data_IF_133779427016
#
_entry.id   IF_133779427016
#
_cell.length_a   1.000
_cell.length_b   1.000
_cell.length_c   1.000
_cell.angle_alpha   90.00
_cell.angle_beta   90.00
_cell.angle_gamma   90.00
#
_symmetry.space_group_name_H-M   'P 1'
#
loop_
_entity.id
_entity.type
_entity.pdbx_description
1 polymer ?
#
# COMPACT_ATOMS: atom_id res chain seq x y z
N UNK A 1 5.83 -11.09 0.79
CA UNK A 1 6.44 -11.24 1.90
C UNK A 1 7.01 -10.88 2.79
N UNK A 2 7.08 -11.10 4.04
CA UNK A 2 7.05 -10.27 4.99
C UNK A 2 8.40 -9.82 5.46
N UNK A 3 9.02 -9.01 5.18
CA UNK A 3 10.58 -8.62 6.04
C UNK A 3 10.91 -9.23 7.18
N UNK A 4 11.98 -10.28 7.66
CA UNK A 4 12.50 -10.52 9.11
C UNK A 4 12.82 -9.38 9.38
N UNK A 5 12.54 -8.66 10.49
CA UNK A 5 13.06 -7.58 11.49
C UNK A 5 13.98 -8.42 12.39
N UNK A 6 14.83 -7.81 12.29
CA UNK A 6 16.21 -7.96 13.91
C UNK A 6 15.33 -7.38 14.95
N UNK A 7 14.93 -8.18 16.24
CA UNK A 7 14.94 -7.86 17.62
C UNK A 7 15.21 -6.43 17.61
N UNK A 8 14.73 -5.80 18.18
CA UNK A 8 15.10 -4.29 19.17
C UNK A 8 15.17 -3.12 18.13
N UNK A 9 14.59 -3.60 16.37
CA UNK A 9 14.36 -2.91 15.16
C UNK A 9 13.10 -1.46 15.37
N UNK A 10 13.19 -0.53 15.30
CA UNK A 10 12.04 0.66 15.67
C UNK A 10 10.92 0.15 14.85
N UNK A 11 9.50 0.09 15.87
CA UNK A 11 8.38 -0.33 15.28
C UNK A 11 7.70 0.64 13.85
N UNK A 12 7.79 -0.25 12.36
CA UNK A 12 6.87 0.18 11.52
C UNK A 12 5.65 -0.10 11.76
N UNK A 13 4.95 0.64 10.86
CA UNK A 13 3.02 0.62 9.80
C UNK A 13 3.40 -0.21 8.41
N UNK A 14 2.37 -0.62 8.47
CA UNK A 14 2.66 -1.34 7.32
C UNK A 14 0.56 -1.39 7.09
N UNK A 15 0.45 -0.81 6.06
CA UNK A 15 -0.97 -0.04 5.13
C UNK A 15 -0.89 -1.72 4.40
N UNK A 16 -2.57 -2.02 4.48
CA UNK A 16 -2.88 -2.84 3.78
C UNK A 16 -4.11 -2.98 3.69
N UNK A 17 -4.97 -3.66 2.27
CA UNK A 17 -5.99 -3.99 1.77
C UNK A 17 -7.10 -4.60 2.94
N UNK A 18 -8.32 -4.41 2.30
CA UNK A 18 -9.28 -5.14 3.71
C UNK A 18 -9.21 -6.33 3.67
N UNK A 19 -8.53 -6.97 2.13
CA UNK A 19 -8.72 -7.87 1.97
C UNK A 19 -7.79 -9.03 3.37
N UNK A 20 -6.61 -8.20 3.66
CA UNK A 20 -5.42 -8.33 4.56
C UNK A 20 -5.70 -8.42 6.25
N UNK A 21 -7.37 -8.32 6.38
CA UNK A 21 -7.73 -8.14 7.33
C UNK A 21 -8.37 -9.23 7.88
N UNK A 22 -7.58 -10.46 7.97
CA UNK A 22 -7.53 -11.65 8.67
C UNK A 22 -6.84 -11.62 10.52
N UNK A 23 -7.22 -12.46 11.15
CA UNK A 23 -7.13 -12.54 12.23
C UNK A 23 -5.78 -12.96 12.38
N UNK A 24 -4.88 -14.19 11.55
CA UNK A 24 -3.79 -14.80 11.11
C UNK A 24 -2.42 -14.05 10.96
N UNK A 25 -3.19 -12.53 9.72
CA UNK A 25 -2.19 -11.96 9.26
C UNK A 25 -1.92 -10.66 10.51
N UNK A 26 -3.08 -10.44 11.12
CA UNK A 26 -2.86 -9.35 12.20
C UNK A 26 -2.36 -9.61 13.17
N UNK A 27 -2.13 -10.77 13.33
CA UNK A 27 -1.15 -11.41 14.66
C UNK A 27 0.28 -11.78 14.43
N UNK A 28 0.65 -12.26 13.59
CA UNK A 28 1.63 -12.36 12.61
C UNK A 28 2.54 -11.11 12.38
N UNK A 29 1.63 -9.56 11.80
CA UNK A 29 2.50 -8.80 12.40
C UNK A 29 2.53 -8.07 13.70
N UNK A 30 1.86 -8.24 14.57
CA UNK A 30 1.77 -7.55 16.00
C UNK A 30 3.35 -8.38 16.19
N UNK A 31 3.47 -9.96 16.22
CA UNK A 31 4.73 -10.69 16.18
C UNK A 31 5.73 -10.39 15.52
N UNK A 32 6.19 -9.52 14.34
CA UNK A 32 7.34 -9.04 13.80
C UNK A 32 7.55 -7.65 14.41
N UNK A 33 6.46 -7.22 15.42
CA UNK A 33 6.70 -5.70 15.52
C UNK A 33 6.32 -4.66 14.81
N UNK A 34 5.43 -5.15 14.26
CA UNK A 34 4.65 -4.15 13.10
C UNK A 34 3.31 -3.54 13.43
N UNK A 35 3.23 -2.43 12.72
CA UNK A 35 1.98 -1.71 13.50
C UNK A 35 0.85 -2.45 11.78
N UNK A 36 -0.49 -2.69 12.15
CA UNK A 36 -1.49 -3.02 11.40
C UNK A 36 -2.32 -2.01 10.42
N UNK A 37 -1.70 -1.08 9.86
CA UNK A 37 -2.62 -0.24 9.36
C UNK A 37 -3.94 -1.10 8.43
N UNK A 38 -4.22 -1.88 8.41
CA UNK A 38 -4.68 -2.68 7.62
C UNK A 38 -6.45 -1.73 7.40
N UNK A 39 -7.34 -1.63 6.32
CA UNK A 39 -8.21 -1.31 6.29
C UNK A 39 -9.21 -2.56 6.57
N UNK A 40 -10.51 -2.04 7.80
CA UNK A 40 -11.21 -3.10 8.26
C UNK A 40 -12.25 -3.58 7.30
N UNK A 41 -12.69 -4.91 7.23
CA UNK A 41 -13.39 -5.45 6.12
C UNK A 41 -14.80 -5.56 7.48
N UNK A 42 -15.38 -4.68 7.11
CA UNK A 42 -16.83 -4.87 7.91
C UNK A 42 -18.17 -5.54 7.46
N UNK A 43 -17.78 -5.97 6.40
CA UNK A 43 -18.55 -7.29 5.43
C UNK A 43 -18.77 -8.52 6.11
N UNK A 44 -19.75 -9.00 6.86
CA UNK A 44 -20.40 -10.10 6.71
C UNK A 44 -19.06 -10.51 7.99
N UNK A 45 -18.58 -10.16 8.77
CA UNK A 45 -17.33 -10.38 9.53
C UNK A 45 -16.90 -9.52 10.82
N UNK A 46 -16.27 -9.94 11.77
CA UNK A 46 -16.01 -9.45 13.16
C UNK A 46 -14.61 -9.09 11.95
N UNK A 47 -14.21 -7.76 11.91
CA UNK A 47 -12.96 -7.40 12.13
C UNK A 47 -11.48 -8.27 12.74
N UNK A 48 -10.28 -7.91 12.60
CA UNK A 48 -9.24 -8.17 13.29
C UNK A 48 -9.07 -7.37 13.54
N UNK A 49 -9.21 -6.00 13.11
CA UNK A 49 -8.45 -4.65 13.66
C UNK A 49 -9.18 -4.01 14.67
N UNK A 50 -8.71 -3.83 15.81
CA UNK A 50 -9.27 -3.07 16.76
C UNK A 50 -8.88 -1.78 17.34
N UNK A 51 -9.82 -1.05 18.41
CA UNK A 51 -9.54 -0.28 18.42
C UNK A 51 -8.51 0.50 19.25
N UNK A 52 -7.19 -0.50 19.18
CA UNK A 52 -5.80 -0.54 20.04
C UNK A 52 -5.04 0.41 18.32
N UNK A 53 -5.83 -0.09 17.33
CA UNK A 53 -5.29 0.23 16.27
C UNK A 53 -5.94 1.49 15.41
N UNK A 54 -7.21 1.28 15.24
CA UNK A 54 -8.02 2.75 14.38
C UNK A 54 -8.08 3.68 15.59
N UNK A 55 -8.17 4.19 16.61
CA UNK A 55 -8.06 5.03 17.32
C UNK A 55 -6.23 6.07 17.23
N UNK A 56 -5.30 5.31 16.67
CA UNK A 56 -4.73 5.68 16.43
C UNK A 56 -4.42 6.96 15.55
N UNK A 57 -3.31 7.83 15.44
CA UNK A 57 -3.83 8.91 14.68
C UNK A 57 -2.96 8.61 13.17
N UNK A 58 -1.93 7.80 13.03
CA UNK A 58 -1.26 7.32 11.86
C UNK A 58 -2.43 6.54 11.36
N UNK A 59 -3.33 5.91 11.85
CA UNK A 59 -4.04 5.16 11.14
C UNK A 59 -5.26 5.83 9.92
N UNK A 60 -5.86 6.95 10.65
CA UNK A 60 -6.37 7.14 9.12
C UNK A 60 -5.30 8.11 8.32
N UNK A 61 -4.29 8.76 8.34
CA UNK A 61 -3.23 9.16 8.06
C UNK A 61 -3.33 7.87 6.66
N UNK A 62 -2.88 6.50 7.16
CA UNK A 62 -2.31 5.61 6.15
C UNK A 62 -3.48 5.34 5.35
N UNK A 63 -5.01 5.42 5.92
CA UNK A 63 -6.14 4.85 4.82
C UNK A 63 -5.97 5.70 3.67
N UNK A 64 -6.00 7.39 4.10
CA UNK A 64 -5.57 8.16 2.86
C UNK A 64 -4.44 8.07 2.28
N UNK A 65 -3.65 7.58 2.37
CA UNK A 65 -2.08 7.33 1.69
C UNK A 65 -2.20 6.11 1.03
N UNK A 66 -3.03 5.16 1.53
CA UNK A 66 -3.45 4.07 0.68
C UNK A 66 -3.88 4.32 -0.48
N UNK A 67 -4.87 5.10 -0.82
CA UNK A 67 -5.60 5.62 -1.73
C UNK A 67 -4.95 6.22 -2.93
N UNK A 68 -3.89 6.91 -2.69
CA UNK A 68 -2.50 7.69 -3.60
C UNK A 68 -1.78 6.79 -4.34
N UNK A 69 -1.56 5.18 -3.67
CA UNK A 69 -0.74 4.13 -4.16
C UNK A 69 -1.97 3.79 -5.42
N UNK A 70 -3.37 3.44 -4.89
CA UNK A 70 -4.76 2.53 -5.91
C UNK A 70 -4.31 3.47 -7.26
N UNK A 71 -4.54 5.17 -7.10
CA UNK A 71 -4.29 5.81 -7.94
C UNK A 71 -2.88 6.17 -9.19
N UNK A 72 -1.93 5.56 -8.52
CA UNK A 72 -0.68 5.25 -9.34
C UNK A 72 -1.03 4.13 -10.31
N UNK A 73 -1.53 3.00 -9.43
CA UNK A 73 -1.93 1.72 -10.34
C UNK A 73 -3.11 2.26 -11.38
N UNK A 74 -4.35 2.72 -11.14
CA UNK A 74 -5.61 3.10 -11.71
C UNK A 74 -4.83 3.62 -12.87
N UNK A 75 -3.83 5.33 -12.85
CA UNK A 75 -3.62 5.40 -13.83
C UNK A 75 -2.40 4.85 -14.99
N UNK A 76 -1.92 3.74 -14.36
CA UNK A 76 -0.53 2.57 -15.12
C UNK A 76 -1.70 1.77 -15.60
N UNK A 77 -2.83 1.50 -15.24
CA UNK A 77 -3.50 0.81 -16.29
C UNK A 77 -4.43 1.79 -17.46
N UNK A 78 -5.16 2.74 -16.83
CA UNK A 78 -5.69 3.35 -17.78
C UNK A 78 -4.39 4.18 -18.94
N UNK A 79 -4.24 4.99 -18.62
CA UNK A 79 -3.53 6.48 -19.40
C UNK A 79 -2.05 5.87 -19.92
N UNK A 80 -1.35 5.27 -18.89
CA UNK A 80 -0.39 3.79 -19.51
C UNK A 80 -0.75 3.04 -19.97
N UNK A 81 -1.76 2.67 -20.55
CA UNK A 81 -2.01 1.51 -21.33
C UNK A 81 -1.82 0.15 -20.77
N UNK A 82 -1.16 0.13 -19.81
CA UNK A 82 -1.05 -1.28 -19.15
C UNK A 82 -2.04 -2.25 -18.50
N UNK A 83 -3.56 -2.00 -18.96
CA UNK A 83 -4.52 -2.80 -18.81
C UNK A 83 -4.25 -3.94 -19.55
N UNK A 84 -3.84 -4.14 -20.87
CA UNK A 84 -3.14 -5.41 -21.54
C UNK A 84 -1.97 -5.10 -22.08
N UNK A 85 -0.99 -6.00 -21.42
CA UNK A 85 0.20 -5.74 -21.89
C UNK A 85 0.03 -6.53 -23.14
N UNK A 86 1.25 -5.40 -24.30
CA UNK A 86 1.45 -6.27 -25.29
C UNK A 86 2.80 -7.25 -25.75
N UNK A 87 3.60 -6.52 -24.36
CA UNK A 87 4.57 -7.62 -24.23
C UNK A 87 4.51 -8.75 -23.68
N UNK A 88 5.28 -9.99 -24.35
CA UNK A 88 5.23 -11.66 -23.14
C UNK A 88 6.95 -11.52 -22.42
N UNK A 89 6.78 -12.07 -21.92
CA UNK A 89 7.67 -12.36 -20.91
C UNK A 89 7.83 -11.01 -18.92
N UNK A 90 8.47 -12.15 -18.10
CA UNK A 90 8.45 -10.88 -17.08
C UNK A 90 9.43 -9.89 -17.21
N UNK A 91 11.02 -9.43 -17.42
CA UNK A 91 11.39 -8.82 -17.63
C UNK A 91 10.96 -7.31 -18.55
N UNK A 92 10.35 -7.85 -19.60
CA UNK A 92 9.54 -6.57 -20.30
C UNK A 92 8.53 -6.05 -19.91
N UNK A 93 7.40 -6.76 -19.04
CA UNK A 93 6.34 -6.33 -18.76
C UNK A 93 6.86 -5.71 -17.40
N UNK A 94 7.93 -5.93 -17.09
CA UNK A 94 8.41 -5.33 -15.71
C UNK A 94 9.07 -4.29 -16.04
N UNK A 95 9.92 -3.72 -16.91
CA UNK A 95 10.61 -2.65 -17.51
C UNK A 95 9.64 -1.60 -18.13
N UNK A 96 8.16 -1.99 -18.73
CA UNK A 96 7.00 -0.72 -19.09
C UNK A 96 6.24 -0.61 -18.21
N UNK A 97 6.04 -1.22 -16.87
CA UNK A 97 6.01 -0.95 -15.61
C UNK A 97 6.45 0.31 -14.94
N UNK A 98 7.85 -0.35 -15.02
CA UNK A 98 8.67 0.96 -14.34
C UNK A 98 8.60 2.29 -14.74
N UNK A 99 8.39 1.86 -16.61
CA UNK A 99 8.75 3.24 -17.14
C UNK A 99 7.70 4.36 -17.12
N UNK A 100 6.22 3.45 -16.97
CA UNK A 100 4.93 4.13 -16.84
C UNK A 100 4.55 4.87 -15.43
N UNK A 101 5.11 4.09 -14.24
CA UNK A 101 5.65 4.72 -12.71
C UNK A 101 6.67 6.33 -12.85
N UNK A 102 7.74 6.04 -13.63
CA UNK A 102 8.42 6.74 -13.28
C UNK A 102 7.49 8.07 -14.43
N UNK A 103 7.16 7.82 -15.26
CA UNK A 103 6.28 8.87 -16.23
C UNK A 103 4.87 9.38 -14.86
N UNK A 104 4.24 8.70 -14.12
CA UNK A 104 3.62 9.14 -13.58
C UNK A 104 4.07 9.81 -12.58
N UNK A 105 4.98 9.59 -11.75
CA UNK A 105 5.98 10.17 -11.11
C UNK A 105 6.34 11.61 -11.38
N UNK A 106 6.50 12.04 -12.60
CA UNK A 106 7.35 13.09 -13.19
C UNK A 106 6.17 14.32 -13.44
N UNK A 107 5.14 13.45 -13.82
CA UNK A 107 4.08 14.17 -14.10
C UNK A 107 3.31 14.91 -12.52
N UNK A 108 3.62 14.10 -11.59
CA UNK A 108 3.23 14.23 -9.96
C UNK A 108 3.71 15.09 -9.24
N UNK A 109 5.24 15.42 -9.36
CA UNK A 109 6.34 15.70 -9.07
C UNK A 109 5.90 17.33 -9.09
N UNK A 110 5.37 18.02 -9.63
CA UNK A 110 5.47 19.69 -10.03
C UNK A 110 4.06 20.12 -8.61
N UNK A 111 3.27 18.96 -8.77
CA UNK A 111 2.20 19.15 -7.81
C UNK A 111 2.43 19.22 -6.41
N UNK A 112 3.39 18.30 -6.22
CA UNK A 112 3.94 17.69 -4.80
C UNK A 112 4.95 19.12 -4.46
N UNK A 113 5.71 19.53 -5.29
CA UNK A 113 6.74 20.72 -5.13
C UNK A 113 6.31 21.92 -4.77
N UNK A 114 4.95 22.39 -5.54
CA UNK A 114 4.03 23.33 -4.85
C UNK A 114 3.22 23.29 -4.03
N UNK A 115 2.89 22.26 -3.24
CA UNK A 115 2.36 21.80 -1.72
C UNK A 115 3.24 21.50 -0.39
N UNK A 116 4.50 21.98 -1.33
CA UNK A 116 5.63 22.22 0.01
C UNK A 116 5.87 23.70 -0.28
N UNK A 117 5.55 24.10 -0.60
CA UNK A 117 6.10 25.45 -0.67
C UNK A 117 5.52 26.38 0.52
#
# INVERSE_FOLDING_TARGET
>A
MIVRRSPGARRLTLGADKGYDTKNFVADLRDLNVAPHVAQNTTNRVCAIDGRTTRHPGYAASQIIRKRIEESFAWTKTIAGLHKTKHRGVGRVAFQFVFAMAAYNLIRMPRLLSTAA
#
